data_IF_155588207610
#
_entry.id   IF_155588207610
#
_cell.length_a   1.000
_cell.length_b   1.000
_cell.length_c   1.000
_cell.angle_alpha   90.00
_cell.angle_beta   90.00
_cell.angle_gamma   90.00
#
_symmetry.space_group_name_H-M   'P 1'
#
loop_
_entity.id
_entity.type
_entity.pdbx_description
1 polymer ?
#
# COMPACT_ATOMS: atom_id res chain seq x y z
N UNK A 1 -14.85 -8.45 -16.67
CA UNK A 1 -13.79 -8.99 -16.90
C UNK A 1 -12.63 -9.02 -16.07
N UNK A 2 -12.01 -10.05 -16.06
CA UNK A 2 -10.65 -10.13 -15.40
C UNK A 2 -9.61 -8.76 -15.34
N UNK A 3 -9.42 -8.65 -14.08
CA UNK A 3 -8.55 -7.53 -13.94
C UNK A 3 -7.13 -7.94 -14.02
N UNK A 4 -6.13 -6.53 -14.03
CA UNK A 4 -4.72 -7.27 -13.85
C UNK A 4 -4.04 -7.18 -12.21
N UNK A 5 -3.12 -7.95 -11.82
CA UNK A 5 -2.81 -7.77 -10.75
C UNK A 5 -2.00 -6.35 -10.46
N UNK A 6 -2.59 -5.98 -8.98
CA UNK A 6 -1.73 -5.04 -8.71
C UNK A 6 -0.48 -5.20 -8.64
N UNK A 7 0.54 -3.71 -8.70
CA UNK A 7 1.61 -3.94 -9.07
C UNK A 7 2.52 -3.29 -7.58
N UNK A 8 2.75 -4.22 -6.32
CA UNK A 8 2.28 -4.22 -5.05
C UNK A 8 4.06 -5.01 -4.51
N UNK A 9 5.02 -4.58 -4.94
CA UNK A 9 6.35 -4.39 -5.06
C UNK A 9 7.05 -3.72 -3.58
N UNK A 10 7.93 -4.01 -2.91
CA UNK A 10 8.22 -3.27 -1.66
C UNK A 10 8.70 -1.86 -2.38
N UNK A 11 9.03 -0.61 -1.46
CA UNK A 11 9.69 0.34 -2.20
C UNK A 11 9.15 1.29 -2.92
N UNK A 12 7.89 0.93 -3.27
CA UNK A 12 7.27 1.79 -4.59
C UNK A 12 6.46 2.57 -4.07
N UNK A 13 5.98 3.82 -4.86
CA UNK A 13 5.25 5.48 -4.27
C UNK A 13 4.22 4.93 -4.71
N UNK A 14 3.05 5.15 -3.93
CA UNK A 14 1.55 4.86 -4.32
C UNK A 14 1.03 6.31 -4.02
N UNK A 15 0.11 6.76 -5.01
CA UNK A 15 -0.98 7.84 -4.97
C UNK A 15 -2.74 7.22 -4.29
N UNK A 16 -3.00 6.14 -3.65
CA UNK A 16 -3.72 5.89 -2.78
C UNK A 16 -5.44 6.21 -2.84
N UNK A 17 -6.20 6.54 -3.46
CA UNK A 17 -7.73 7.33 -3.54
C UNK A 17 -8.71 5.88 -3.21
N UNK A 18 -9.19 6.03 -2.17
CA UNK A 18 -10.78 5.48 -1.87
C UNK A 18 -11.78 6.50 -1.76
N UNK A 19 -12.75 6.00 -1.99
CA UNK A 19 -14.11 6.83 -1.79
C UNK A 19 -15.49 5.74 -2.09
N UNK A 20 -16.27 6.61 -1.03
CA UNK A 20 -17.83 6.54 -0.53
C UNK A 20 -18.46 5.54 -1.80
N UNK A 21 -19.11 4.77 -1.54
CA UNK A 21 -20.21 4.54 -2.39
C UNK A 21 -21.55 5.27 -2.80
N UNK A 22 -22.01 5.62 -4.17
CA UNK A 22 -22.28 6.97 -4.67
C UNK A 22 -21.71 8.30 -3.97
N UNK A 23 -20.64 8.41 -3.91
CA UNK A 23 -20.16 9.21 -3.46
C UNK A 23 -20.41 10.01 -2.00
N UNK A 24 -20.66 8.97 -0.96
CA UNK A 24 -21.65 9.09 0.18
C UNK A 24 -20.15 9.87 1.08
N UNK A 25 -20.94 10.48 2.07
CA UNK A 25 -20.36 10.65 3.03
C UNK A 25 -19.77 9.52 4.10
N UNK A 26 -18.27 9.41 4.06
CA UNK A 26 -17.35 8.17 5.34
C UNK A 26 -17.52 8.68 6.19
N UNK A 27 -17.22 9.98 6.46
CA UNK A 27 -16.94 10.44 7.42
C UNK A 27 -17.70 11.86 7.87
N UNK A 28 -19.18 11.45 8.83
CA UNK A 28 -19.65 12.43 9.03
C UNK A 28 -19.50 13.10 10.12
N UNK A 29 -18.84 12.55 10.94
CA UNK A 29 -18.75 12.77 12.20
C UNK A 29 -17.35 13.30 12.69
N UNK A 30 -16.77 13.60 13.62
CA UNK A 30 -15.23 13.63 14.23
C UNK A 30 -15.30 12.28 14.26
N UNK A 31 -15.61 11.51 15.25
CA UNK A 31 -15.38 10.23 15.84
C UNK A 31 -15.00 8.98 14.71
N UNK A 32 -15.86 9.21 13.49
CA UNK A 32 -15.72 8.74 12.10
C UNK A 32 -14.46 9.07 11.49
N UNK A 33 -13.78 10.23 12.01
CA UNK A 33 -12.42 10.25 11.57
C UNK A 33 -11.22 10.13 11.92
N UNK A 34 -11.92 10.10 14.03
CA UNK A 34 -11.03 9.78 14.70
C UNK A 34 -10.62 7.80 14.27
N UNK A 35 -11.49 7.03 14.57
CA UNK A 35 -11.28 5.70 14.42
C UNK A 35 -10.91 5.28 13.09
N UNK A 36 -11.28 5.82 11.97
CA UNK A 36 -10.47 6.00 10.76
C UNK A 36 -8.70 6.12 10.81
N UNK A 37 -8.21 7.04 11.54
CA UNK A 37 -7.14 7.34 11.99
C UNK A 37 -6.15 6.47 12.85
N UNK A 38 -6.93 5.91 13.99
CA UNK A 38 -6.84 4.80 14.82
C UNK A 38 -6.65 3.79 14.00
N UNK A 39 -7.12 3.59 13.07
CA UNK A 39 -6.94 1.94 12.36
C UNK A 39 -6.07 2.51 11.27
N UNK A 40 -5.30 3.59 10.79
CA UNK A 40 -4.15 4.08 10.13
C UNK A 40 -2.95 3.63 10.76
N UNK A 41 -2.93 4.07 12.38
CA UNK A 41 -2.18 3.47 12.94
C UNK A 41 -1.95 2.52 13.48
N UNK A 42 -2.70 1.71 13.84
CA UNK A 42 -2.73 0.10 14.00
C UNK A 42 -2.28 -0.52 12.72
N UNK A 43 -3.03 0.16 11.42
CA UNK A 43 -2.14 0.20 10.71
C UNK A 43 -0.86 -0.12 9.75
N UNK A 44 -0.20 0.94 10.30
CA UNK A 44 1.62 0.86 10.35
C UNK A 44 1.97 0.25 11.20
N UNK A 45 2.01 0.02 12.25
CA UNK A 45 2.39 -1.22 13.19
C UNK A 45 2.64 -1.95 12.78
N UNK A 46 1.71 -2.27 12.39
CA UNK A 46 2.13 -4.17 11.67
C UNK A 46 2.47 -4.43 10.16
N UNK A 47 3.11 -3.32 9.47
CA UNK A 47 3.55 -3.15 7.92
C UNK A 47 4.69 -2.07 8.02
N UNK A 48 5.77 -2.06 7.62
CA UNK A 48 6.99 -1.63 7.35
C UNK A 48 6.48 -0.82 5.93
N UNK A 49 5.42 -0.24 5.96
CA UNK A 49 4.91 0.91 5.05
C UNK A 49 5.13 2.25 5.73
N UNK A 50 5.39 3.23 4.86
CA UNK A 50 5.83 4.17 5.37
C UNK A 50 4.57 5.40 4.57
N UNK A 51 3.20 6.13 5.56
CA UNK A 51 2.69 7.07 5.26
C UNK A 51 3.40 8.18 5.06
N UNK A 52 3.63 9.08 3.65
CA UNK A 52 4.20 10.04 3.56
C UNK A 52 3.22 11.23 3.62
N UNK A 53 2.10 11.40 2.67
CA UNK A 53 1.08 12.38 2.75
C UNK A 53 0.14 11.90 2.88
N UNK A 54 -1.03 12.94 3.36
CA UNK A 54 -2.45 11.88 3.47
C UNK A 54 -3.67 13.33 3.69
N UNK A 55 -4.65 12.97 3.19
CA UNK A 55 -5.92 13.89 3.29
C UNK A 55 -7.33 12.88 3.47
N UNK A 56 -8.08 12.91 4.89
CA UNK A 56 -9.67 12.39 4.51
C UNK A 56 -10.44 14.05 4.22
N UNK A 57 -11.17 13.41 3.32
CA UNK A 57 -12.46 14.42 3.00
C UNK A 57 -13.21 13.80 2.84
N UNK A 58 -14.81 14.02 3.50
CA UNK A 58 -15.98 13.56 4.20
C UNK A 58 -16.30 12.72 3.12
N UNK A 59 -16.17 12.66 1.48
CA UNK A 59 -16.77 11.58 1.15
C UNK A 59 -15.58 10.62 0.32
N UNK A 60 -13.84 10.78 0.72
CA UNK A 60 -12.93 10.32 -0.33
C UNK A 60 -11.67 10.09 1.03
N UNK A 61 -10.98 9.37 0.44
CA UNK A 61 -9.65 9.58 1.44
C UNK A 61 -8.48 9.66 -0.18
N UNK A 62 -6.92 10.19 0.79
CA UNK A 62 -6.25 10.75 -0.70
C UNK A 62 -4.93 9.78 0.59
N UNK A 63 -3.79 8.99 0.02
CA UNK A 63 -2.38 8.69 0.61
C UNK A 63 -1.65 8.63 -0.49
N UNK A 64 -0.18 8.88 0.21
CA UNK A 64 0.85 8.70 -0.42
C UNK A 64 1.67 7.98 0.38
N UNK A 65 2.06 6.61 -0.13
CA UNK A 65 2.70 5.48 0.88
C UNK A 65 3.68 4.72 0.17
N UNK A 66 4.45 4.95 0.52
CA UNK A 66 5.41 3.70 0.28
C UNK A 66 5.38 2.34 0.64
N UNK A 67 5.41 1.72 0.04
CA UNK A 67 5.13 0.07 0.44
C UNK A 67 6.66 -0.66 0.47
N UNK A 68 6.26 -1.06 2.09
CA UNK A 68 7.42 -1.85 2.84
C UNK A 68 7.08 -3.62 2.92
N UNK A 69 7.39 -4.45 3.14
CA UNK A 69 7.28 -5.63 2.83
C UNK A 69 5.58 -5.85 3.47
N UNK A 70 5.50 -6.71 2.98
CA UNK A 70 3.74 -7.25 3.45
C UNK A 70 2.65 -6.25 2.25
N UNK A 71 3.37 -5.12 2.11
CA UNK A 71 2.85 -4.84 0.57
C UNK A 71 1.20 -3.94 1.27
N UNK A 72 0.74 -2.98 0.15
CA UNK A 72 0.02 -2.15 0.14
C UNK A 72 -1.80 -2.80 0.13
N UNK A 73 -1.57 -4.14 -0.28
CA UNK A 73 -2.99 -4.51 -0.55
C UNK A 73 -3.59 -5.31 1.09
N UNK A 74 -2.42 -4.90 1.77
CA UNK A 74 -2.53 -6.18 2.88
C UNK A 74 -3.25 -4.85 3.85
N UNK A 75 -2.46 -3.39 3.86
CA UNK A 75 -2.68 -2.41 4.75
C UNK A 75 -3.77 -1.74 4.21
N UNK A 76 -4.41 -1.54 3.18
CA UNK A 76 -5.51 -1.23 2.87
C UNK A 76 -6.58 -2.14 2.91
N UNK A 77 -6.62 -3.27 2.97
CA UNK A 77 -7.49 -4.31 3.22
C UNK A 77 -7.99 -4.11 4.87
N UNK A 78 -7.09 -4.36 6.09
CA UNK A 78 -7.40 -4.21 7.07
C UNK A 78 -7.56 -2.88 7.53
N UNK A 79 -7.28 -1.29 7.32
CA UNK A 79 -7.96 -0.08 7.47
C UNK A 79 -9.58 -0.43 7.10
N UNK A 80 -9.58 -0.77 5.23
CA UNK A 80 -11.11 -0.44 4.80
C UNK A 80 -12.02 -1.14 5.22
N UNK A 81 -11.66 -2.70 5.68
CA UNK A 81 -12.90 -3.42 6.18
C UNK A 81 -13.01 -3.58 7.37
N UNK A 82 -12.35 -3.15 8.23
CA UNK A 82 -12.07 -2.84 9.83
C UNK A 82 -12.98 -1.58 9.69
N UNK A 83 -12.64 -0.57 9.12
CA UNK A 83 -13.12 0.99 8.97
C UNK A 83 -15.06 0.52 8.63
N UNK A 84 -15.10 0.20 7.48
CA UNK A 84 -16.44 -0.12 7.12
C UNK A 84 -17.65 -1.27 8.12
N UNK A 85 -16.81 -2.24 8.45
CA UNK A 85 -17.29 -2.58 9.63
C UNK A 85 -17.46 -1.88 10.81
N UNK A 86 -17.22 -1.54 11.46
CA UNK A 86 -17.41 -0.47 12.80
C UNK A 86 -18.22 0.56 12.05
N UNK A 87 -18.19 1.40 10.58
CA UNK A 87 -18.76 2.27 10.31
C UNK A 87 -20.57 1.97 9.98
N UNK A 88 -20.28 0.54 9.59
CA UNK A 88 -21.58 0.19 9.52
C UNK A 88 -22.51 -0.29 10.69
N UNK A 89 -22.06 -0.87 11.74
CA UNK A 89 -22.51 -0.88 13.33
C UNK A 89 -22.95 0.43 13.68
N UNK A 90 -21.67 1.55 14.00
CA UNK A 90 -22.51 2.87 14.37
C UNK A 90 -23.22 3.47 13.90
N UNK A 91 -23.35 3.52 12.54
CA UNK A 91 -24.34 4.40 11.43
C UNK A 91 -25.68 3.28 11.55
N UNK A 92 -25.88 2.24 11.67
CA UNK A 92 -26.63 0.95 12.08
C UNK A 92 -27.24 0.74 10.20
N UNK A 93 -26.10 0.95 9.36
CA UNK A 93 -25.95 0.45 7.97
C UNK A 93 -25.53 -1.14 7.69
N UNK A 94 -26.35 -1.64 6.80
CA UNK A 94 -25.58 -2.86 6.09
C UNK A 94 -25.52 -2.71 4.23
N UNK A 95 -23.81 -3.62 4.27
CA UNK A 95 -24.09 -3.35 2.80
C UNK A 95 -22.17 -2.63 2.56
N UNK A 96 -21.85 -2.36 1.45
CA UNK A 96 -20.49 -2.01 0.88
C UNK A 96 -21.10 -0.42 1.29
N UNK A 97 -19.85 0.48 1.78
CA UNK A 97 -19.49 1.92 2.64
C UNK A 97 -18.17 2.41 1.28
N UNK A 98 -17.51 1.79 0.75
CA UNK A 98 -17.12 2.03 -0.59
C UNK A 98 -17.49 1.49 -1.69
N UNK A 99 -17.23 2.22 -2.81
CA UNK A 99 -17.71 2.30 -3.98
C UNK A 99 -16.89 0.96 -4.72
N UNK A 100 -15.71 0.93 -4.30
CA UNK A 100 -14.98 -0.18 -5.02
C UNK A 100 -13.90 -0.24 -3.77
N UNK A 101 -12.51 -1.35 -4.23
CA UNK A 101 -11.31 -1.22 -3.46
C UNK A 101 -10.79 -0.26 -3.73
N UNK A 102 -9.81 0.24 -3.24
CA UNK A 102 -8.81 1.61 -3.41
C UNK A 102 -8.51 1.44 -4.62
N UNK A 103 -8.40 2.35 -5.10
CA UNK A 103 -7.44 3.27 -6.48
C UNK A 103 -5.77 2.87 -5.99
N UNK A 104 -5.23 2.50 -6.59
CA UNK A 104 -3.51 2.43 -6.52
C UNK A 104 -2.67 3.11 -7.53
N UNK A 105 -2.03 4.18 -7.65
CA UNK A 105 -1.45 4.57 -8.70
C UNK A 105 0.40 4.42 -8.47
N UNK A 106 1.17 3.27 -9.01
CA UNK A 106 2.38 3.84 -8.54
C UNK A 106 3.30 5.00 -9.25
N UNK A 107 3.84 5.70 -8.52
CA UNK A 107 4.86 6.90 -8.62
C UNK A 107 5.89 7.36 -8.71
N UNK A 108 6.50 6.83 -9.87
CA UNK A 108 8.09 7.82 -9.98
C UNK A 108 8.18 8.08 -8.88
N UNK A 109 9.16 8.44 -8.47
CA UNK A 109 9.57 8.81 -6.85
C UNK A 109 10.12 10.80 -7.36
N UNK A 110 10.91 10.86 -8.10
CA UNK A 110 11.07 11.69 -9.02
C UNK A 110 10.33 11.72 -10.55
N UNK A 111 9.91 12.69 -10.88
CA UNK A 111 9.88 14.13 -10.86
C UNK A 111 8.65 14.73 -9.85
N UNK A 112 7.50 13.63 -9.05
CA UNK A 112 6.17 13.63 -8.89
C UNK A 112 6.02 13.41 -7.35
N UNK A 113 6.55 13.33 -6.86
CA UNK A 113 6.90 13.23 -4.77
C UNK A 113 5.92 14.49 -4.69
N UNK A 114 6.87 15.69 -4.83
CA UNK A 114 6.54 17.21 -3.91
C UNK A 114 5.05 17.11 -4.60
N UNK A 115 5.01 17.50 -5.82
CA UNK A 115 3.91 17.70 -6.83
C UNK A 115 2.43 16.76 -5.54
N UNK A 116 2.74 15.47 -5.57
CA UNK A 116 2.01 15.00 -4.84
C UNK A 116 1.60 15.34 -3.64
N UNK A 117 2.47 14.94 -2.65
CA UNK A 117 2.22 15.78 -1.48
C UNK A 117 1.54 16.99 -1.61
N UNK A 118 1.90 18.13 -2.06
CA UNK A 118 1.36 19.22 -2.44
C UNK A 118 -0.22 19.22 -3.07
N UNK A 119 -0.65 18.35 -4.06
CA UNK A 119 -1.99 18.23 -4.56
C UNK A 119 -2.61 17.47 -3.10
N UNK A 120 -2.00 16.63 -2.29
CA UNK A 120 -2.73 15.77 -1.43
C UNK A 120 -3.36 16.35 -0.35
N UNK A 121 -2.08 17.52 0.20
CA UNK A 121 -2.35 18.62 1.33
C UNK A 121 -3.02 19.58 1.13
N UNK A 122 -3.04 20.22 -0.06
CA UNK A 122 -4.19 21.52 -0.64
C UNK A 122 -5.78 20.52 -0.85
N UNK A 123 -6.15 19.27 -0.80
CA UNK A 123 -7.07 19.03 -0.80
C UNK A 123 -8.45 19.22 -0.08
N UNK A 124 -8.15 19.88 1.21
CA UNK A 124 -8.92 20.65 2.17
C UNK A 124 -9.05 22.00 1.92
N UNK A 125 -8.34 22.22 1.26
CA UNK A 125 -8.33 24.06 0.44
C UNK A 125 -8.91 24.36 -0.57
N UNK A 126 -8.90 23.34 -1.44
CA UNK A 126 -9.87 23.21 -2.70
C UNK A 126 -10.96 22.94 -2.70
N UNK A 127 -11.48 21.98 -1.76
CA UNK A 127 -13.17 21.62 -1.17
C UNK A 127 -13.70 22.82 -0.53
N UNK A 128 -12.53 23.59 0.27
CA UNK A 128 -13.65 24.56 1.09
C UNK A 128 -13.49 24.26 2.19
N UNK A 129 -13.29 23.34 2.52
CA UNK A 129 -13.04 22.93 4.07
C UNK A 129 -12.26 23.82 4.80
N UNK A 130 -11.12 24.20 4.38
CA UNK A 130 -10.47 25.26 4.74
C UNK A 130 -10.35 26.57 4.33
N UNK A 131 -10.23 27.27 4.42
CA UNK A 131 -10.17 28.95 3.95
C UNK A 131 -8.70 29.23 3.46
N UNK A 132 -7.95 28.99 4.84
CA UNK A 132 -6.64 29.66 4.47
C UNK A 132 -5.26 28.50 4.55
N UNK A 133 -4.43 28.81 4.60
CA UNK A 133 -3.34 27.97 4.97
C UNK A 133 -2.80 27.77 6.62
N UNK A 134 -2.91 28.32 7.36
CA UNK A 134 -3.44 29.00 8.42
C UNK A 134 -4.31 27.94 8.84
N UNK A 135 -5.18 27.62 8.36
CA UNK A 135 -6.34 26.86 8.82
C UNK A 135 -5.87 25.42 8.66
N UNK A 136 -5.11 25.83 7.28
CA UNK A 136 -4.61 23.85 7.19
C UNK A 136 -3.58 23.82 7.78
N UNK A 137 -2.81 24.81 8.44
CA UNK A 137 -1.43 24.24 9.67
C UNK A 137 -2.33 23.44 10.86
N UNK A 138 -3.08 23.84 11.03
CA UNK A 138 -4.26 23.39 12.32
C UNK A 138 -5.09 21.96 11.64
N UNK A 139 -5.54 21.76 10.59
CA UNK A 139 -6.21 21.15 10.63
C UNK A 139 -6.25 18.94 11.03
N UNK A 140 -6.68 19.17 11.35
CA UNK A 140 -6.41 17.60 12.37
C UNK A 140 -6.56 16.39 11.19
N UNK A 141 -7.43 16.19 9.80
CA UNK A 141 -7.53 15.27 9.28
C UNK A 141 -6.93 15.90 7.79
N UNK A 142 -5.47 15.70 7.87
CA UNK A 142 -4.70 16.42 6.68
C UNK A 142 -2.76 16.01 6.93
N UNK A 143 -1.88 15.31 6.59
CA UNK A 143 -0.86 15.50 7.25
C UNK A 143 -0.24 16.31 6.84
N UNK A 144 -0.64 17.73 6.18
CA UNK A 144 0.35 19.10 6.74
C UNK A 144 0.46 18.89 8.06
N UNK A 145 -0.72 18.80 8.84
CA UNK A 145 -0.68 19.47 10.22
C UNK A 145 0.51 19.02 10.96
N UNK A 146 0.75 17.62 10.73
CA UNK A 146 1.76 16.46 11.53
C UNK A 146 2.97 17.39 10.91
N UNK A 147 3.13 17.88 9.65
CA UNK A 147 4.45 18.34 9.22
C UNK A 147 4.77 19.51 9.37
N UNK A 148 3.71 20.68 9.89
CA UNK A 148 3.70 21.95 10.53
C UNK A 148 4.19 21.42 12.16
N UNK A 149 4.08 20.53 12.53
CA UNK A 149 4.02 20.19 14.22
C UNK A 149 2.76 20.74 14.61
N UNK A 150 1.80 20.78 14.17
CA UNK A 150 0.83 21.32 14.92
C UNK A 150 -0.21 20.52 15.82
N UNK A 151 -0.09 19.35 14.84
CA UNK A 151 -1.24 17.87 15.23
C UNK A 151 0.21 16.60 15.14
N UNK A 152 0.34 16.14 16.56
CA UNK A 152 0.91 14.90 16.78
C UNK A 152 0.38 13.90 16.10
N UNK A 153 1.30 13.20 15.00
CA UNK A 153 1.16 11.63 14.14
C UNK A 153 2.43 11.37 13.92
N UNK A 154 2.41 10.70 15.37
CA UNK A 154 4.29 9.88 15.12
C UNK A 154 4.23 8.57 14.46
N UNK A 155 3.46 8.24 13.89
CA UNK A 155 2.62 7.32 12.78
C UNK A 155 3.38 8.14 11.10
N UNK A 156 2.99 9.06 10.63
CA UNK A 156 3.40 9.87 9.50
C UNK A 156 5.03 10.27 9.77
N UNK A 157 5.15 9.28 8.20
CA UNK A 157 7.23 9.60 7.89
C UNK A 157 7.60 10.54 7.47
N UNK A 158 7.07 11.94 8.21
CA UNK A 158 7.13 13.49 8.31
C UNK A 158 8.87 13.80 7.88
N UNK A 159 9.80 12.86 8.25
CA UNK A 159 11.45 13.41 8.18
C UNK A 159 11.43 13.15 6.92
N UNK A 160 11.28 12.01 6.23
CA UNK A 160 11.79 11.85 5.21
C UNK A 160 10.75 12.95 3.57
N UNK A 161 9.53 13.19 4.00
CA UNK A 161 9.10 14.40 3.36
C UNK A 161 9.49 15.70 3.42
N UNK A 162 10.23 16.06 4.59
CA UNK A 162 10.56 17.41 5.39
C UNK A 162 12.40 17.31 4.25
N UNK A 163 13.13 16.10 4.26
CA UNK A 163 13.52 16.12 3.43
C UNK A 163 13.97 16.59 1.76
N UNK A 164 13.07 15.91 1.92
CA UNK A 164 13.16 16.04 0.30
C UNK A 164 12.55 17.85 -0.23
N UNK A 165 12.62 18.66 0.87
CA UNK A 165 12.29 19.96 0.65
C UNK A 165 13.19 20.87 1.14
N UNK A 166 14.35 20.36 1.90
CA UNK A 166 15.24 20.71 2.71
C UNK A 166 14.78 21.64 3.79
N UNK A 167 13.78 22.11 3.80
CA UNK A 167 13.08 22.71 5.43
C UNK A 167 11.70 22.92 5.11
N UNK A 168 11.73 22.81 6.29
CA UNK A 168 9.80 23.51 6.51
C UNK A 168 9.54 24.37 6.06
N UNK A 169 9.97 25.18 5.74
CA UNK A 169 10.01 26.79 5.90
C UNK A 169 9.68 26.91 3.87
N UNK A 170 10.71 26.08 3.05
CA UNK A 170 10.45 25.58 1.67
C UNK A 170 9.29 24.94 1.33
N UNK A 171 9.33 23.62 2.24
CA UNK A 171 7.45 23.02 2.35
C UNK A 171 6.31 23.87 2.29
N UNK A 172 6.55 24.81 3.13
CA UNK A 172 5.51 25.84 3.20
C UNK A 172 5.35 26.81 2.03
N UNK A 173 6.28 27.21 1.81
CA UNK A 173 6.10 27.85 0.67
C UNK A 173 5.81 27.40 -0.32
N UNK A 174 6.27 26.08 -0.75
CA UNK A 174 5.58 25.20 -1.73
C UNK A 174 4.11 25.48 -1.66
N UNK A 175 3.68 25.18 -0.61
CA UNK A 175 2.13 24.86 -0.43
C UNK A 175 1.31 26.08 -0.70
N UNK A 176 1.92 27.46 -0.54
CA UNK A 176 1.79 28.56 -0.79
C UNK A 176 0.70 28.88 -2.35
N UNK A 177 2.50 28.47 -3.14
CA UNK A 177 2.50 28.66 -4.66
C UNK A 177 1.55 28.03 -5.40
N UNK A 178 1.08 26.93 -4.08
CA UNK A 178 0.05 25.99 -5.19
C UNK A 178 -1.31 25.98 -4.76
N UNK A 179 -1.50 26.98 -3.92
CA UNK A 179 -2.82 27.02 -3.28
C UNK A 179 -4.00 27.09 -4.49
N UNK A 180 -3.80 28.11 -5.59
CA UNK A 180 -4.01 28.49 -6.12
C UNK A 180 -4.87 27.85 -7.74
N UNK A 181 -3.88 26.23 -7.49
CA UNK A 181 -3.63 25.63 -8.74
C UNK A 181 -4.80 24.71 -8.51
N UNK A 182 -5.89 24.87 -9.29
CA UNK A 182 -7.51 24.19 -9.70
C UNK A 182 -6.79 22.67 -9.51
N UNK A 183 -7.91 22.00 -10.50
CA UNK A 183 -7.73 20.62 -10.64
C UNK A 183 -6.53 19.94 -11.42
N UNK A 184 -5.65 19.25 -10.69
CA UNK A 184 -4.66 18.25 -11.11
C UNK A 184 -5.25 16.93 -11.80
N UNK A 185 -6.09 16.79 -12.94
CA UNK A 185 -6.45 15.62 -13.23
C UNK A 185 -5.08 14.32 -13.93
N UNK A 186 -3.91 14.95 -13.94
CA UNK A 186 -3.13 14.07 -14.31
C UNK A 186 -2.22 13.16 -13.11
N UNK A 187 -2.80 14.16 -11.67
CA UNK A 187 -2.48 12.90 -10.44
C UNK A 187 -3.36 12.33 -9.68
N UNK A 188 -4.75 12.03 -10.68
CA UNK A 188 -5.51 10.80 -10.57
C UNK A 188 -5.55 9.70 -10.72
N UNK A 189 -5.08 9.87 -11.87
CA UNK A 189 -5.27 8.24 -12.90
C UNK A 189 -6.36 8.36 -13.58
N UNK A 190 -6.41 7.90 -15.17
CA UNK A 190 -7.41 7.16 -15.41
C UNK A 190 -7.97 7.94 -16.75
N UNK A 191 -7.50 7.17 -17.60
CA UNK A 191 -7.40 7.90 -19.44
C UNK A 191 -6.42 6.45 -19.93
N UNK A 192 -7.21 5.92 -21.37
CA UNK A 192 -6.32 5.68 -21.85
C UNK A 192 -5.34 6.41 -22.62
N UNK A 193 -4.05 6.97 -22.43
CA UNK A 193 -3.01 7.60 -22.70
C UNK A 193 -3.59 8.55 -23.99
N UNK A 194 -4.01 9.70 -23.30
CA UNK A 194 -4.53 10.89 -24.25
C UNK A 194 -5.00 12.03 -22.95
N UNK A 195 -3.53 12.77 -22.65
CA UNK A 195 -3.14 13.98 -23.31
C UNK A 195 -2.37 14.60 -22.82
N UNK A 196 -1.21 14.44 -24.53
CA UNK A 196 -0.03 15.06 -24.17
C UNK A 196 0.24 15.75 -23.42
N UNK A 197 1.31 14.31 -22.26
CA UNK A 197 2.08 14.72 -21.59
C UNK A 197 2.31 14.84 -19.70
N UNK A 198 2.71 13.90 -18.96
CA UNK A 198 3.06 14.45 -17.42
C UNK A 198 4.41 15.56 -18.01
N UNK A 199 4.09 16.61 -16.92
CA UNK A 199 5.12 18.13 -17.81
C UNK A 199 6.35 17.89 -18.74
N UNK A 200 7.73 17.00 -18.92
CA UNK A 200 8.31 17.02 -19.59
C UNK A 200 8.26 15.90 -20.97
N UNK A 201 7.36 14.53 -20.47
CA UNK A 201 6.59 14.13 -21.51
C UNK A 201 6.02 15.25 -22.88
N UNK A 202 5.20 15.93 -21.70
CA UNK A 202 4.54 17.11 -22.75
C UNK A 202 5.66 18.24 -23.33
N UNK A 203 6.62 18.07 -22.79
CA UNK A 203 7.62 19.23 -23.53
C UNK A 203 8.95 18.60 -24.53
N UNK A 204 8.77 17.23 -24.43
CA UNK A 204 9.76 16.24 -25.25
C UNK A 204 9.67 14.96 -26.54
N UNK A 205 7.95 14.70 -26.38
CA UNK A 205 6.77 14.43 -26.92
C UNK A 205 7.34 15.57 -28.80
N UNK A 206 8.08 16.19 -28.03
CA UNK A 206 8.02 17.28 -29.17
C UNK A 206 9.49 18.21 -30.15
N UNK A 207 10.53 17.23 -29.91
CA UNK A 207 11.55 16.81 -29.99
C UNK A 207 11.91 15.73 -31.21
N UNK A 208 11.66 14.67 -30.64
CA UNK A 208 12.26 13.44 -31.32
C UNK A 208 11.64 12.02 -31.54
N UNK A 209 10.36 11.99 -31.31
CA UNK A 209 9.38 11.29 -31.85
C UNK A 209 9.52 9.92 -32.12
N UNK A 210 9.41 9.32 -30.56
CA UNK A 210 9.30 7.66 -30.37
C UNK A 210 9.06 7.54 -28.79
N UNK A 211 8.48 6.83 -28.20
CA UNK A 211 7.44 5.91 -28.79
C UNK A 211 6.42 5.73 -27.90
N UNK A 212 5.66 4.90 -27.51
CA UNK A 212 4.00 5.12 -27.02
C UNK A 212 4.03 3.41 -26.28
N UNK A 213 3.92 3.58 -25.08
CA UNK A 213 2.75 2.35 -23.87
C UNK A 213 3.18 3.02 -22.54
N UNK A 214 2.41 3.48 -21.73
CA UNK A 214 2.11 3.61 -20.49
C UNK A 214 0.79 3.20 -20.23
N UNK A 215 1.30 2.10 -18.91
CA UNK A 215 -0.18 1.80 -18.01
C UNK A 215 -0.57 2.50 -17.52
N UNK A 216 -1.93 2.55 -17.54
CA UNK A 216 -2.56 3.22 -16.51
C UNK A 216 -2.56 3.23 -15.22
N UNK A 217 -1.58 2.22 -14.91
CA UNK A 217 -1.54 2.02 -13.08
C UNK A 217 -0.26 3.14 -12.54
N UNK A 218 0.61 3.47 -13.70
CA UNK A 218 2.07 3.88 -13.42
C UNK A 218 1.93 5.24 -13.98
N UNK A 219 2.43 6.57 -13.10
CA UNK A 219 2.88 7.67 -13.40
C UNK A 219 3.97 7.62 -13.36
N UNK A 220 4.88 7.46 -14.26
CA UNK A 220 6.45 7.99 -15.01
C UNK A 220 6.99 7.65 -16.29
N UNK A 221 8.40 7.81 -16.35
CA UNK A 221 8.24 7.83 -17.86
C UNK A 221 8.85 6.22 -17.86
N UNK A 222 9.06 6.25 -19.73
CA UNK A 222 9.26 4.97 -19.92
C UNK A 222 9.95 4.09 -19.23
N UNK A 223 11.13 4.50 -18.74
CA UNK A 223 12.15 2.93 -18.23
C UNK A 223 11.27 3.23 -16.96
N UNK A 224 11.08 3.55 -16.55
CA UNK A 224 10.17 3.23 -14.96
C UNK A 224 9.41 2.44 -15.28
N UNK A 225 8.68 2.94 -16.27
CA UNK A 225 7.24 2.07 -16.46
C UNK A 225 7.93 0.68 -16.83
N UNK A 226 8.61 0.33 -17.68
CA UNK A 226 9.53 -0.81 -17.72
C UNK A 226 10.42 -1.41 -16.60
N UNK A 227 10.64 -0.81 -15.89
CA UNK A 227 11.28 -1.53 -14.80
C UNK A 227 10.34 -2.02 -13.62
N UNK A 228 9.41 -0.84 -13.44
CA UNK A 228 8.37 -1.30 -12.26
C UNK A 228 7.18 -2.32 -13.04
N UNK A 229 7.11 -2.69 -14.37
CA UNK A 229 6.47 -3.88 -15.18
C UNK A 229 7.27 -4.95 -15.01
N UNK A 230 8.73 -5.19 -15.18
CA UNK A 230 9.80 -6.20 -15.60
C UNK A 230 9.93 -6.31 -13.47
N UNK A 231 10.02 -5.61 -12.67
CA UNK A 231 10.02 -5.96 -11.35
C UNK A 231 8.67 -6.69 -10.79
N UNK A 232 7.62 -6.32 -11.71
CA UNK A 232 6.55 -7.50 -11.18
C UNK A 232 6.23 -8.76 -11.77
N UNK A 233 7.08 -8.82 -13.06
CA UNK A 233 6.99 -10.06 -14.06
C UNK A 233 8.12 -11.05 -13.85
N UNK A 234 9.11 -10.50 -12.71
CA UNK A 234 10.52 -10.93 -12.17
C UNK A 234 10.03 -11.51 -10.89
N UNK A 235 9.43 -11.05 -10.13
CA UNK A 235 8.19 -11.56 -9.18
C UNK A 235 7.60 -12.72 -9.44
N UNK A 236 6.55 -12.61 -10.77
CA UNK A 236 6.12 -13.54 -11.59
C UNK A 236 6.97 -14.94 -11.71
N UNK A 237 8.35 -14.73 -11.99
CA UNK A 237 8.87 -15.41 -13.21
C UNK A 237 9.84 -15.98 -12.21
N UNK A 238 10.17 -15.34 -10.87
CA UNK A 238 10.94 -16.10 -9.96
C UNK A 238 10.24 -16.95 -9.44
N UNK A 239 8.77 -16.94 -9.20
CA UNK A 239 7.52 -17.98 -8.97
C UNK A 239 7.49 -18.86 -9.71
N UNK A 240 7.39 -18.53 -10.68
CA UNK A 240 7.58 -19.78 -12.21
C UNK A 240 8.33 -20.73 -12.32
N UNK A 241 9.57 -20.15 -11.52
CA UNK A 241 11.14 -20.35 -12.30
C UNK A 241 11.20 -21.62 -11.04
N UNK A 242 10.79 -21.27 -9.93
CA UNK A 242 10.89 -22.33 -8.58
C UNK A 242 9.58 -23.49 -8.77
N UNK A 243 8.78 -23.08 -9.49
CA UNK A 243 7.64 -24.14 -10.23
C UNK A 243 8.39 -24.79 -11.56
N UNK A 244 9.06 -24.26 -11.97
CA UNK A 244 10.06 -25.21 -13.51
C UNK A 244 11.37 -25.80 -13.09
N UNK A 245 11.79 -25.50 -12.18
CA UNK A 245 13.22 -26.45 -11.10
C UNK A 245 12.63 -27.81 -10.19
N UNK A 246 11.47 -27.66 -10.50
CA UNK A 246 10.78 -29.19 -9.81
C UNK A 246 10.96 -28.99 -8.33
N UNK A 247 11.13 -27.78 -7.67
CA UNK A 247 10.82 -27.46 -6.42
C UNK A 247 9.38 -27.28 -6.13
N UNK A 248 8.54 -28.39 -5.56
CA UNK A 248 7.37 -28.46 -5.19
C UNK A 248 7.06 -28.21 -3.84
N UNK A 249 5.83 -27.90 -3.35
CA UNK A 249 4.94 -28.11 -2.37
C UNK A 249 5.55 -28.98 -1.37
N UNK A 250 6.14 -29.65 -1.43
CA UNK A 250 6.12 -31.01 -0.97
C UNK A 250 7.96 -30.91 -0.28
N UNK A 251 8.85 -30.51 -1.29
CA UNK A 251 10.25 -29.89 -0.80
C UNK A 251 10.49 -28.82 0.07
N UNK A 252 9.81 -28.27 -0.53
CA UNK A 252 9.32 -26.76 0.62
C UNK A 252 9.37 -27.47 2.14
N UNK A 253 8.21 -27.81 2.32
CA UNK A 253 7.23 -29.11 3.32
C UNK A 253 8.50 -29.30 3.98
N UNK A 254 9.51 -30.39 3.67
CA UNK A 254 10.48 -31.02 4.11
C UNK A 254 11.53 -30.26 4.65
N UNK A 255 12.08 -29.38 3.90
CA UNK A 255 13.23 -27.97 4.07
C UNK A 255 12.44 -27.45 5.44
N UNK A 256 11.38 -27.08 5.25
CA UNK A 256 10.73 -26.29 6.55
C UNK A 256 10.73 -27.16 7.90
N UNK A 257 10.45 -28.69 7.59
CA UNK A 257 10.42 -29.53 8.90
C UNK A 257 11.88 -29.85 9.04
N UNK A 258 12.85 -30.29 8.18
CA UNK A 258 13.98 -30.18 8.38
C UNK A 258 14.46 -28.90 9.34
N UNK A 259 14.20 -27.94 8.93
CA UNK A 259 15.34 -26.59 9.55
C UNK A 259 14.34 -26.57 10.85
N UNK A 260 13.15 -26.54 11.09
CA UNK A 260 12.65 -26.82 12.66
C UNK A 260 12.55 -27.66 13.25
N UNK A 261 13.22 -28.62 12.97
CA UNK A 261 13.86 -29.62 13.67
C UNK A 261 12.54 -30.75 13.86
N UNK A 262 11.49 -30.78 13.27
CA UNK A 262 10.24 -31.60 13.06
C UNK A 262 10.42 -32.20 11.94
N UNK A 263 9.36 -33.61 12.51
CA UNK A 263 9.34 -34.57 11.26
C UNK A 263 8.27 -34.02 10.23
N UNK A 264 8.14 -34.05 9.38
CA UNK A 264 7.33 -33.20 8.08
C UNK A 264 5.97 -33.47 8.46
N UNK A 265 5.20 -34.57 8.87
CA UNK A 265 3.79 -34.82 8.96
C UNK A 265 3.46 -34.13 10.38
N UNK A 266 4.08 -33.44 10.93
CA UNK A 266 3.93 -32.18 12.28
C UNK A 266 3.13 -31.40 11.65
N UNK A 267 3.86 -30.81 10.53
CA UNK A 267 3.33 -29.87 9.72
C UNK A 267 2.15 -29.50 9.06
N UNK A 268 1.55 -31.06 8.96
CA UNK A 268 -0.16 -30.96 8.55
C UNK A 268 -0.85 -31.63 9.38
N UNK A 269 -0.44 -31.79 10.48
CA UNK A 269 -0.91 -31.96 11.90
C UNK A 269 -1.87 -31.09 12.51
N UNK A 270 -2.82 -31.22 13.91
CA UNK A 270 -3.81 -30.70 14.24
C UNK A 270 -2.11 -29.93 15.50
N UNK A 271 -1.25 -30.63 15.41
CA UNK A 271 -0.12 -29.91 16.61
C UNK A 271 -0.25 -28.40 16.78
N UNK A 272 0.47 -28.12 18.18
CA UNK A 272 0.76 -26.78 18.71
C UNK A 272 1.90 -26.92 19.34
N UNK A 273 2.27 -27.00 19.52
CA UNK A 273 4.08 -27.40 19.99
C UNK A 273 4.45 -25.92 19.16
N UNK A 274 5.47 -25.50 19.78
CA UNK A 274 6.12 -23.78 19.18
C UNK A 274 7.03 -24.10 18.21
N UNK A 275 7.96 -25.32 18.05
CA UNK A 275 8.38 -25.46 16.99
C UNK A 275 7.28 -25.69 15.63
N UNK A 276 6.61 -26.81 15.71
CA UNK A 276 5.34 -27.17 15.09
C UNK A 276 4.74 -25.58 14.31
N UNK A 277 4.38 -24.47 15.43
CA UNK A 277 3.41 -23.30 15.14
C UNK A 277 4.60 -22.50 14.08
N UNK A 278 6.04 -22.60 14.69
CA UNK A 278 6.92 -21.87 13.74
C UNK A 278 7.48 -22.25 12.51
N UNK A 279 7.38 -23.87 12.55
CA UNK A 279 7.36 -24.03 11.17
C UNK A 279 6.32 -24.19 10.25
N UNK A 280 4.79 -24.22 10.84
CA UNK A 280 3.71 -24.04 10.35
C UNK A 280 3.65 -22.16 9.62
N UNK A 281 4.29 -21.32 10.34
CA UNK A 281 3.94 -19.73 10.07
C UNK A 281 5.03 -19.99 8.96
N UNK A 282 6.27 -20.31 9.08
CA UNK A 282 7.32 -20.10 7.95
C UNK A 282 6.88 -20.96 6.43
N UNK A 283 5.73 -22.22 6.55
CA UNK A 283 5.30 -22.66 5.65
C UNK A 283 4.35 -21.96 4.85
N UNK A 284 3.89 -21.12 5.54
CA UNK A 284 1.94 -20.69 4.74
C UNK A 284 3.00 -19.45 4.65
N UNK A 285 4.20 -18.90 5.15
CA UNK A 285 4.24 -17.09 4.64
C UNK A 285 5.13 -17.87 3.28
N UNK A 286 6.11 -18.76 3.27
CA UNK A 286 7.05 -19.21 2.11
C UNK A 286 6.17 -20.18 0.83
N UNK A 287 4.82 -20.31 1.39
CA UNK A 287 3.99 -21.09 -0.03
C UNK A 287 3.58 -19.99 -0.94
N UNK A 288 3.14 -19.04 0.15
CA UNK A 288 2.20 -17.61 -0.49
C UNK A 288 3.43 -17.07 -1.12
N UNK A 289 4.14 -16.65 -0.95
CA UNK A 289 5.27 -15.74 -1.28
C UNK A 289 6.35 -16.50 -2.69
N UNK A 290 6.47 -17.46 -2.58
CA UNK A 290 7.27 -17.88 -3.51
C UNK A 290 6.65 -19.18 -4.39
N UNK A 291 5.37 -19.71 -4.07
CA UNK A 291 4.54 -20.79 -4.50
C UNK A 291 3.44 -20.22 -5.10
N UNK A 292 2.76 -19.05 -4.93
CA UNK A 292 1.46 -18.19 -5.42
C UNK A 292 0.56 -18.99 -4.68
N UNK A 293 0.18 -19.77 -4.18
CA UNK A 293 -1.03 -20.24 -3.12
C UNK A 293 -1.72 -19.43 -2.02
N UNK A 294 -2.79 -20.03 -1.82
CA UNK A 294 -3.41 -18.95 -0.94
C UNK A 294 -3.32 -19.31 0.26
N UNK A 295 -3.12 -18.33 1.00
CA UNK A 295 -3.51 -18.53 2.83
C UNK A 295 -4.22 -19.70 3.10
N UNK A 296 -5.54 -19.23 2.73
CA UNK A 296 -6.67 -20.62 2.65
C UNK A 296 -6.03 -21.94 2.31
N UNK A 297 -5.79 -22.01 1.40
CA UNK A 297 -5.19 -23.69 0.73
C UNK A 297 -4.04 -24.05 1.33
N UNK A 298 -3.10 -23.09 2.30
CA UNK A 298 -1.60 -23.72 2.75
C UNK A 298 -2.53 -23.58 4.35
N UNK A 299 -3.17 -23.05 5.00
CA UNK A 299 -4.14 -23.15 6.38
C UNK A 299 -4.92 -24.56 6.54
N UNK A 300 -5.46 -24.79 5.25
CA UNK A 300 -6.05 -26.35 5.25
C UNK A 300 -5.19 -27.35 4.89
N UNK A 301 -3.81 -27.36 4.40
CA UNK A 301 -3.07 -28.44 4.68
C UNK A 301 -2.79 -28.91 6.18
N UNK A 302 -2.04 -27.54 6.65
CA UNK A 302 -1.48 -27.37 7.74
C UNK A 302 -2.46 -28.03 9.08
N UNK A 303 -4.27 -27.82 8.37
CA UNK A 303 -4.93 -27.58 9.72
C UNK A 303 -5.10 -26.53 10.73
N UNK A 304 -5.48 -25.59 9.87
CA UNK A 304 -5.72 -24.18 10.75
C UNK A 304 -6.66 -23.79 10.11
N UNK A 305 -7.58 -23.00 10.53
CA UNK A 305 -8.83 -22.00 10.29
C UNK A 305 -8.22 -21.09 9.46
N UNK A 306 -8.71 -19.88 8.96
CA UNK A 306 -8.27 -19.11 7.93
C UNK A 306 -7.91 -17.91 8.74
N UNK A 307 -8.37 -17.78 9.87
CA UNK A 307 -7.86 -16.61 10.65
C UNK A 307 -6.48 -17.34 11.56
N UNK A 308 -6.56 -18.60 11.79
CA UNK A 308 -5.30 -18.80 12.33
C UNK A 308 -4.17 -18.88 10.93
N UNK A 309 -4.51 -19.03 10.48
CA UNK A 309 -3.62 -19.25 9.05
C UNK A 309 -3.24 -17.79 8.88
N UNK A 310 -3.83 -17.03 8.75
CA UNK A 310 -3.50 -15.16 8.32
C UNK A 310 -2.43 -14.89 8.92
N UNK A 311 -2.78 -14.84 10.62
CA UNK A 311 -1.82 -14.78 11.84
C UNK A 311 -0.72 -15.24 11.49
N UNK A 312 -0.14 -16.73 11.20
CA UNK A 312 0.45 -17.61 11.51
C UNK A 312 1.56 -17.22 9.92
N UNK A 313 0.78 -16.62 8.80
CA UNK A 313 1.51 -16.28 7.77
C UNK A 313 2.21 -14.50 8.14
N UNK A 314 1.75 -13.93 9.03
CA UNK A 314 2.36 -12.47 9.21
C UNK A 314 3.28 -12.97 10.31
N UNK A 315 3.23 -13.98 11.14
CA UNK A 315 4.37 -14.27 12.51
C UNK A 315 5.49 -15.13 11.22
N UNK A 316 5.01 -15.90 10.16
CA UNK A 316 6.16 -16.35 9.43
C UNK A 316 7.10 -15.53 8.46
N UNK A 317 6.42 -14.11 7.85
CA UNK A 317 7.06 -13.33 7.63
C UNK A 317 8.29 -12.24 8.71
N UNK A 318 7.44 -12.00 9.72
CA UNK A 318 8.57 -11.47 10.17
C UNK A 318 9.41 -12.90 11.22
N UNK A 319 9.29 -14.11 11.12
CA UNK A 319 10.04 -15.27 11.78
C UNK A 319 11.88 -15.01 10.50
N UNK A 320 10.91 -15.08 9.03
CA UNK A 320 11.96 -15.06 7.88
C UNK A 320 13.19 -13.53 8.18
N UNK A 321 12.09 -12.80 8.39
CA UNK A 321 12.79 -11.15 8.53
C UNK A 321 13.94 -11.42 9.26
N UNK A 322 13.87 -12.24 10.44
CA UNK A 322 14.62 -11.84 11.45
C UNK A 322 15.49 -13.31 11.42
N UNK A 323 15.17 -14.29 10.28
CA UNK A 323 16.26 -15.73 10.19
C UNK A 323 16.31 -15.70 8.87
N UNK A 324 17.07 -14.65 7.56
CA UNK A 324 17.24 -14.38 6.57
C UNK A 324 17.54 -15.95 5.79
N UNK A 325 18.68 -16.63 6.39
CA UNK A 325 19.12 -18.15 6.35
C UNK A 325 17.35 -18.74 5.84
N UNK A 326 16.55 -18.73 6.10
CA UNK A 326 15.04 -19.68 5.79
C UNK A 326 14.99 -19.26 4.06
N UNK A 327 15.56 -18.02 3.78
CA UNK A 327 15.22 -17.30 2.57
C UNK A 327 16.17 -17.97 1.66
N UNK A 328 17.45 -18.19 2.04
CA UNK A 328 18.82 -18.96 1.11
C UNK A 328 18.02 -20.72 0.83
N UNK A 329 17.47 -21.06 1.40
CA UNK A 329 16.71 -21.95 0.79
C UNK A 329 16.44 -22.06 -0.78
N UNK A 330 15.67 -21.15 -1.16
CA UNK A 330 15.12 -20.98 -2.66
C UNK A 330 16.22 -20.30 -3.56
N UNK A 331 16.98 -19.38 -3.31
CA UNK A 331 17.98 -18.88 -4.08
C UNK A 331 19.05 -20.04 -4.92
#
# INVERSE_FOLDING_TARGET
MPRQARLDVPGLLHHVIARGLERRVIFPQKSDFEDFLTRVEISLEKSPNQLLAWALMPNHFHFLIRTGSGGLSRFMRRLMSGYAVAFNARHKRSGYLFQNRYKSIVCQEDPYFTELVRYIHLNPVRAGMVKTLSDLDQYPYCGHSALMGKVSRPWQATGPVLERFGSLQRYRRFMEEGKNQGRRPELVGGGLLRSRGGLSAVIEARREGDRQQGDPRVLGEGDFVAQVLQKAENKLEAQNTIRREGKDLRTMALTVAKKAGIPERALFSRGRRAEVSRAKSAFIYLGVEYFGRTVKGLGAATRMTPAAASKARERGEQLLNENPEWRSLFN
#
